data_IF_352557973485
#
_entry.id   IF_352557973485
#
_cell.length_a   1.000
_cell.length_b   1.000
_cell.length_c   1.000
_cell.angle_alpha   90.00
_cell.angle_beta   90.00
_cell.angle_gamma   90.00
#
_symmetry.space_group_name_H-M   'P 1'
#
loop_
_entity.id
_entity.type
_entity.pdbx_description
1 polymer ?
#
# COMPACT_ATOMS: atom_id res chain seq x y z
N UNK A 1 8.46 -24.03 6.80
CA UNK A 1 8.98 -23.40 5.78
C UNK A 1 7.95 -22.13 5.68
N UNK A 2 8.07 -21.33 7.16
CA UNK A 2 7.73 -20.57 7.26
C UNK A 2 7.97 -19.01 7.72
N UNK A 3 9.41 -19.33 8.20
CA UNK A 3 10.19 -18.16 8.20
C UNK A 3 10.75 -17.27 7.70
N UNK A 4 10.76 -17.41 6.32
CA UNK A 4 11.19 -16.77 5.21
C UNK A 4 10.10 -16.43 4.51
N UNK A 5 8.72 -16.87 4.83
CA UNK A 5 7.58 -16.31 4.40
C UNK A 5 6.90 -15.36 4.72
N UNK A 6 7.10 -14.91 6.37
CA UNK A 6 6.57 -14.29 7.42
C UNK A 6 7.76 -13.25 6.93
N UNK A 7 8.85 -12.99 7.32
CA UNK A 7 10.13 -11.94 6.34
C UNK A 7 9.83 -11.61 5.38
N UNK A 8 9.44 -12.04 4.48
CA UNK A 8 9.07 -11.45 2.96
C UNK A 8 7.43 -10.51 3.27
N UNK A 9 6.48 -11.12 3.38
CA UNK A 9 5.29 -10.26 3.96
C UNK A 9 5.86 -8.90 5.06
N UNK A 10 6.77 -8.81 6.00
CA UNK A 10 6.87 -7.74 6.26
C UNK A 10 7.35 -6.72 5.64
N UNK A 11 8.75 -7.25 4.65
CA UNK A 11 9.41 -6.35 3.63
C UNK A 11 8.28 -5.82 2.49
N UNK A 12 7.26 -6.63 2.41
CA UNK A 12 6.42 -6.17 1.20
C UNK A 12 5.14 -4.68 1.96
N UNK A 13 4.58 -5.31 3.70
CA UNK A 13 3.72 -3.94 3.95
C UNK A 13 4.84 -3.12 3.97
N UNK A 14 6.19 -3.04 4.67
CA UNK A 14 7.03 -2.02 4.76
C UNK A 14 7.06 -1.10 3.20
N UNK A 15 7.11 -2.09 2.12
CA UNK A 15 6.87 -1.03 0.79
C UNK A 15 6.06 -0.84 0.79
N UNK A 16 4.80 -1.19 1.00
CA UNK A 16 3.70 -0.85 0.49
C UNK A 16 3.03 0.71 1.32
N UNK A 17 3.56 0.45 2.81
CA UNK A 17 3.16 1.61 3.26
C UNK A 17 4.10 3.06 3.08
N UNK A 18 4.98 2.93 2.70
CA UNK A 18 5.98 3.93 1.79
C UNK A 18 5.20 4.58 0.40
N UNK A 19 4.70 3.28 0.20
CA UNK A 19 4.47 3.82 -1.20
C UNK A 19 3.00 4.86 -0.77
N UNK A 20 2.50 4.28 -0.02
CA UNK A 20 0.82 5.04 0.63
C UNK A 20 1.44 6.24 1.26
N UNK A 21 2.51 6.32 1.85
CA UNK A 21 3.27 7.72 2.62
C UNK A 21 3.43 8.32 1.06
N UNK A 22 4.40 8.18 0.06
CA UNK A 22 4.35 9.16 -0.69
C UNK A 22 3.48 9.74 -1.31
N UNK A 23 2.65 8.79 -2.33
CA UNK A 23 1.04 8.98 -2.94
C UNK A 23 0.42 9.90 -2.19
N UNK A 24 0.31 9.82 -1.07
CA UNK A 24 -1.08 10.31 0.05
C UNK A 24 -0.16 12.18 -0.16
N UNK A 25 1.17 12.25 0.31
CA UNK A 25 1.81 13.37 -0.10
C UNK A 25 1.94 14.06 -1.28
N UNK A 26 1.83 13.17 -2.03
CA UNK A 26 1.49 13.92 -3.61
C UNK A 26 0.36 14.39 -3.87
N UNK A 27 -0.79 13.39 -3.52
CA UNK A 27 -2.03 14.04 -3.56
C UNK A 27 -2.14 15.28 -2.93
N UNK A 28 -1.69 15.37 -1.48
CA UNK A 28 -2.00 16.62 -0.81
C UNK A 28 -1.16 17.93 -1.40
N UNK A 29 -0.17 17.60 -2.20
CA UNK A 29 0.55 18.75 -2.93
C UNK A 29 0.20 19.22 -4.46
N UNK A 30 -1.05 18.35 -4.41
CA UNK A 30 -1.79 18.54 -5.66
C UNK A 30 -3.21 18.81 -5.69
N UNK A 31 -3.59 19.15 -4.13
CA UNK A 31 -4.96 19.16 -3.79
C UNK A 31 -5.40 20.86 -4.47
N UNK A 32 -4.62 21.74 -4.69
CA UNK A 32 -4.65 23.17 -4.95
C UNK A 32 -4.34 23.32 -6.61
N UNK A 33 -4.11 22.29 -7.66
CA UNK A 33 -4.11 22.36 -8.46
C UNK A 33 -5.78 22.19 -9.51
N UNK A 34 -5.46 23.18 -10.54
CA UNK A 34 -6.59 22.98 -11.39
C UNK A 34 -6.41 21.70 -12.11
N UNK A 35 -5.44 20.93 -12.34
CA UNK A 35 -5.22 20.02 -12.63
C UNK A 35 -5.97 18.78 -11.96
N UNK A 36 -6.79 18.06 -11.70
CA UNK A 36 -7.71 16.82 -11.20
C UNK A 36 -7.03 15.82 -11.43
N UNK A 37 -6.20 15.43 -13.10
CA UNK A 37 -5.36 14.86 -13.29
C UNK A 37 -4.30 13.92 -12.81
N UNK A 38 -3.31 14.83 -12.07
CA UNK A 38 -2.50 14.21 -11.36
C UNK A 38 -2.59 13.89 -9.73
N UNK A 39 -4.37 14.55 -9.15
CA UNK A 39 -4.92 14.16 -7.93
C UNK A 39 -5.30 13.04 -8.44
N UNK A 40 -6.21 12.76 -9.44
CA UNK A 40 -6.78 11.21 -9.49
C UNK A 40 -5.55 10.29 -9.74
N UNK A 41 -4.43 10.33 -10.25
CA UNK A 41 -3.29 9.08 -10.10
C UNK A 41 -2.78 8.85 -8.63
N UNK A 42 -2.86 9.81 -8.17
CA UNK A 42 -3.00 9.82 -6.74
C UNK A 42 -3.11 9.12 -6.13
N UNK A 43 -4.77 9.13 -6.31
CA UNK A 43 -5.73 8.42 -4.96
C UNK A 43 -5.87 6.95 -5.33
N UNK A 44 -5.93 6.68 -7.35
CA UNK A 44 -5.72 5.63 -7.95
C UNK A 44 -4.21 4.65 -7.33
N UNK A 45 -3.42 5.07 -7.03
CA UNK A 45 -1.96 4.65 -6.43
C UNK A 45 -2.26 3.79 -5.10
N UNK A 46 -3.16 5.32 -4.10
CA UNK A 46 -3.61 4.68 -2.87
C UNK A 46 -4.18 3.60 -2.75
N UNK A 47 -5.63 3.89 -3.59
CA UNK A 47 -6.57 2.89 -3.50
C UNK A 47 -5.64 1.42 -3.99
N UNK A 48 -5.07 1.09 -4.98
CA UNK A 48 -4.60 0.10 -5.23
C UNK A 48 -3.25 -0.81 -4.31
N UNK A 49 -2.62 0.28 -3.94
CA UNK A 49 -1.55 -0.09 -2.73
C UNK A 49 -2.29 -0.22 -1.38
N UNK A 50 -3.24 -0.03 -1.05
CA UNK A 50 -4.26 -0.29 0.46
C UNK A 50 -4.76 -1.57 0.20
N UNK A 51 -5.27 -1.88 -1.03
CA UNK A 51 -6.12 -3.24 -1.73
C UNK A 51 -4.80 -4.52 -1.39
N UNK A 52 -3.62 -4.60 -2.07
CA UNK A 52 -2.61 -5.05 -1.76
C UNK A 52 -2.36 -5.53 -0.10
N UNK A 53 -2.07 -4.13 0.26
CA UNK A 53 -1.80 -3.74 1.66
C UNK A 53 -2.87 -4.97 2.14
N UNK A 54 -3.90 -5.29 2.10
CA UNK A 54 -5.00 -6.11 2.61
C UNK A 54 -4.94 -7.62 2.34
N UNK A 55 -4.60 -7.49 1.17
CA UNK A 55 -4.38 -9.36 0.97
C UNK A 55 -3.05 -9.69 1.41
N UNK A 56 -1.99 -8.60 1.74
CA UNK A 56 -1.12 -9.50 2.49
C UNK A 56 -1.43 -9.77 3.87
N UNK A 57 -2.26 -8.60 4.74
CA UNK A 57 -2.69 -9.11 6.33
C UNK A 57 -4.01 -10.38 6.26
N UNK A 58 -4.39 -10.47 4.80
CA UNK A 58 -5.30 -11.58 4.87
C UNK A 58 -4.16 -13.26 4.96
N UNK A 59 -3.19 -12.99 3.84
CA UNK A 59 -1.89 -14.61 4.33
C UNK A 59 -1.71 -14.40 5.38
N UNK A 60 -1.31 -13.24 6.04
CA UNK A 60 -0.78 -13.42 7.86
C UNK A 60 -1.78 -14.33 8.38
N UNK A 61 -3.19 -14.14 8.25
CA UNK A 61 -4.37 -14.54 9.43
C UNK A 61 -4.54 -16.20 9.14
N UNK A 62 -4.45 -16.25 7.26
CA UNK A 62 -4.07 -17.72 7.29
C UNK A 62 -3.11 -18.46 8.03
N UNK A 63 -1.81 -17.77 7.68
CA UNK A 63 -0.66 -18.42 8.29
C UNK A 63 -0.77 -18.98 9.77
N UNK A 64 -1.57 -17.85 10.49
CA UNK A 64 -2.13 -18.21 11.37
C UNK A 64 -2.56 -18.97 12.55
N UNK A 65 -3.71 -19.59 11.26
CA UNK A 65 -4.71 -20.78 11.89
C UNK A 65 -4.22 -22.26 11.00
N UNK A 66 -3.02 -22.28 10.70
CA UNK A 66 -2.46 -23.49 10.50
C UNK A 66 -1.27 -23.78 11.53
#
# INVERSE_FOLDING_TARGET
>A
MDSKLGERTIIVKKRLRRVLSYAANGFYLTLTDEDKIQNRIFLEIIKEAYKALQVVYGFEKEIRVV
#
